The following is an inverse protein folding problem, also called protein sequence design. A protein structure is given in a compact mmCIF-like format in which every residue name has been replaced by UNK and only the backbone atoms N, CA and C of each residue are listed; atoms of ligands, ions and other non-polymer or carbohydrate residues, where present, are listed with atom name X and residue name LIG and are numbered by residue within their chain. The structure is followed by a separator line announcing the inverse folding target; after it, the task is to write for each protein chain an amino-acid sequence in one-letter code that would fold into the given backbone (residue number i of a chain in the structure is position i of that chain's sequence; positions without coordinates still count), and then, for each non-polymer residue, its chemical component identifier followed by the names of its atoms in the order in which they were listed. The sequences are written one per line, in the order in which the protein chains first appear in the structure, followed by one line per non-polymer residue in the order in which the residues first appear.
data_IF_429082768261
#
_entry.id   IF_429082768261
#
_cell.length_a   1.000
_cell.length_b   1.000
_cell.length_c   1.000
_cell.angle_alpha   90.00
_cell.angle_beta   90.00
_cell.angle_gamma   90.00
#
_symmetry.space_group_name_H-M   'P 1'
#
loop_
_entity.id
_entity.type
_entity.pdbx_description
1 polymer ?
#
# COMPACT_ATOMS: atom_id res chain seq x y z
N UNK A 1 -9.97 22.22 10.42
CA UNK A 1 -10.99 22.24 9.68
C UNK A 1 -11.79 22.28 10.46
N UNK A 2 -11.80 21.26 11.85
CA UNK A 2 -12.65 21.43 13.02
C UNK A 2 -13.10 22.62 13.71
N UNK A 3 -12.22 23.51 13.76
CA UNK A 3 -11.87 25.39 14.31
C UNK A 3 -12.68 25.94 13.02
N UNK A 4 -12.57 25.98 12.15
CA UNK A 4 -13.32 26.31 10.72
C UNK A 4 -14.87 26.01 11.09
N UNK A 5 -15.53 24.83 11.08
CA UNK A 5 -16.15 24.54 11.45
C UNK A 5 -17.18 25.18 12.55
N UNK A 6 -16.15 24.90 14.32
CA UNK A 6 -16.79 25.62 15.00
C UNK A 6 -17.03 27.24 14.72
N UNK A 7 -16.23 27.43 14.01
CA UNK A 7 -16.54 29.20 13.87
C UNK A 7 -17.35 29.58 13.15
N UNK A 8 -17.61 28.58 12.04
CA UNK A 8 -19.27 28.43 11.31
C UNK A 8 -20.48 28.41 12.03
N UNK A 9 -20.22 28.03 13.04
CA UNK A 9 -21.67 27.58 14.01
C UNK A 9 -21.64 26.07 13.78
N UNK A 10 -21.27 25.50 13.21
CA UNK A 10 -21.49 23.38 12.65
C UNK A 10 -20.47 22.71 13.73
N UNK A 11 -21.39 21.56 13.69
CA UNK A 11 -20.56 20.81 14.66
C UNK A 11 -19.13 20.30 13.80
N UNK A 12 -18.27 20.73 15.22
CA UNK A 12 -16.77 19.67 14.37
C UNK A 12 -16.70 18.14 14.44
N UNK A 13 -17.69 18.04 14.98
CA UNK A 13 -17.26 16.16 15.42
C UNK A 13 -17.76 15.69 13.88
N UNK A 14 -18.24 16.36 12.89
CA UNK A 14 -18.38 15.72 11.44
C UNK A 14 -17.31 16.05 10.71
N UNK A 15 -15.81 16.74 11.09
CA UNK A 15 -14.40 16.38 10.81
C UNK A 15 -13.69 15.41 11.48
N UNK A 16 -14.24 14.24 10.90
CA UNK A 16 -13.91 12.88 11.05
C UNK A 16 -13.77 11.77 9.87
N UNK A 17 -12.68 10.75 10.32
CA UNK A 17 -12.50 9.65 9.23
C UNK A 17 -13.98 8.94 8.83
N UNK A 18 -14.12 8.47 7.77
CA UNK A 18 -16.05 8.11 7.39
C UNK A 18 -15.37 6.48 6.98
N UNK A 19 -14.07 6.82 6.53
CA UNK A 19 -12.93 4.99 5.95
C UNK A 19 -11.84 4.70 6.79
N UNK A 20 -11.62 4.02 7.29
CA UNK A 20 -10.23 3.31 8.05
C UNK A 20 -9.08 4.57 7.29
N UNK A 21 -8.47 4.28 8.54
CA UNK A 21 -7.14 5.70 8.00
C UNK A 21 -5.94 4.98 8.86
N UNK A 22 -4.87 4.16 8.55
CA UNK A 22 -4.08 3.59 9.20
C UNK A 22 -2.60 4.79 9.35
N UNK A 23 -2.46 5.39 9.96
CA UNK A 23 -1.10 6.58 9.96
C UNK A 23 0.27 5.30 10.77
N UNK A 24 1.32 4.94 10.16
CA UNK A 24 2.68 4.29 9.95
C UNK A 24 3.30 5.31 10.71
N UNK A 25 4.18 5.63 11.74
CA UNK A 25 5.21 6.30 11.86
C UNK A 25 6.97 5.39 11.59
N UNK A 26 7.41 5.81 10.40
CA UNK A 26 8.35 5.73 10.25
C UNK A 26 9.54 6.34 9.30
N UNK A 27 9.82 7.94 9.19
CA UNK A 27 10.17 8.76 8.12
C UNK A 27 10.66 9.54 9.57
N UNK A 28 10.82 9.16 10.59
CA UNK A 28 11.55 10.28 11.37
C UNK A 28 12.46 9.49 12.51
N UNK A 29 12.96 8.20 12.04
CA UNK A 29 14.43 7.80 12.56
C UNK A 29 15.11 8.12 11.47
N UNK A 30 16.57 8.08 11.93
CA UNK A 30 18.01 8.83 11.37
C UNK A 30 18.97 7.52 12.00
N UNK A 31 20.20 7.11 11.33
CA UNK A 31 20.97 6.33 11.11
C UNK A 31 22.36 7.02 11.90
N UNK A 32 21.91 8.05 13.37
CA UNK A 32 22.71 8.55 13.60
C UNK A 32 24.46 7.82 14.21
N UNK A 33 23.97 6.54 14.66
CA UNK A 33 24.59 5.55 14.95
C UNK A 33 24.51 4.41 13.87
N UNK A 34 25.90 3.37 13.50
CA UNK A 34 25.46 2.40 12.88
C UNK A 34 26.65 1.29 13.35
N UNK A 35 26.61 0.19 12.73
CA UNK A 35 27.35 -0.94 13.36
C UNK A 35 28.05 -1.32 14.80
N UNK A 36 27.27 -0.92 15.82
CA UNK A 36 27.50 -1.04 16.98
C UNK A 36 25.89 -1.95 17.77
N UNK A 37 26.03 -2.93 18.41
CA UNK A 37 24.97 -3.32 18.85
C UNK A 37 24.18 -2.74 19.76
N UNK A 38 24.48 -1.51 20.18
CA UNK A 38 23.01 -0.38 20.62
C UNK A 38 22.28 0.56 19.58
N UNK A 39 23.17 -0.14 18.58
CA UNK A 39 22.96 1.36 17.69
C UNK A 39 20.87 1.69 17.38
N UNK A 40 20.38 0.35 17.75
CA UNK A 40 19.04 0.46 17.39
C UNK A 40 18.28 1.24 18.12
N UNK A 41 18.64 0.71 19.58
CA UNK A 41 18.29 1.85 20.58
C UNK A 41 18.38 3.08 20.45
N UNK A 42 19.47 3.49 20.74
CA UNK A 42 20.67 5.04 20.35
C UNK A 42 19.57 5.54 19.30
N UNK A 43 19.69 5.02 18.38
CA UNK A 43 18.79 6.08 17.28
C UNK A 43 16.82 6.28 17.40
N UNK A 44 16.63 4.98 18.61
CA UNK A 44 15.34 5.46 18.36
C UNK A 44 15.07 5.99 19.84
N UNK A 45 15.79 6.14 20.64
CA UNK A 45 16.01 7.19 21.61
C UNK A 45 16.25 8.56 21.53
N UNK A 46 17.04 8.68 19.97
CA UNK A 46 17.25 10.25 19.62
C UNK A 46 16.10 10.68 18.47
N UNK A 47 15.39 9.61 18.28
CA UNK A 47 14.19 9.88 17.33
C UNK A 47 12.75 10.40 18.10
N UNK A 48 13.00 9.75 19.47
CA UNK A 48 11.98 9.94 20.35
C UNK A 48 12.41 11.60 20.99
N UNK A 49 13.63 11.78 21.37
CA UNK A 49 13.81 13.07 21.75
C UNK A 49 13.46 14.43 20.82
N UNK A 50 13.83 14.37 19.69
CA UNK A 50 13.80 15.11 18.56
C UNK A 50 12.55 15.60 17.99
N UNK A 51 11.92 14.32 18.26
CA UNK A 51 10.36 14.10 17.52
C UNK A 51 8.87 14.33 18.56
N UNK A 52 9.46 14.97 20.04
CA UNK A 52 8.46 14.24 21.11
C UNK A 52 7.12 15.38 20.78
N UNK A 53 7.23 16.19 20.35
CA UNK A 53 6.03 17.46 20.10
C UNK A 53 4.83 16.65 18.64
N UNK A 54 5.57 16.00 17.83
CA UNK A 54 4.98 15.31 16.87
C UNK A 54 3.91 14.18 17.10
N UNK A 55 4.86 13.42 17.86
CA UNK A 55 4.16 12.25 18.96
C UNK A 55 3.47 12.30 19.68
N UNK A 56 3.94 12.94 20.51
CA UNK A 56 2.28 13.68 21.18
C UNK A 56 1.04 14.30 20.07
N UNK A 57 1.21 15.20 19.25
CA UNK A 57 0.71 15.26 18.46
C UNK A 57 -0.76 13.86 17.76
N UNK A 58 0.26 13.36 17.38
CA UNK A 58 -0.20 12.47 16.36
C UNK A 58 -0.99 11.20 17.43
N UNK A 59 -0.42 10.73 18.44
CA UNK A 59 -1.15 10.37 19.73
C UNK A 59 -2.69 10.72 20.27
N UNK A 60 -2.56 12.40 20.19
CA UNK A 60 -3.68 12.94 20.58
C UNK A 60 -4.62 12.70 19.40
N UNK A 61 -4.07 12.81 17.97
CA UNK A 61 -5.07 12.67 17.02
C UNK A 61 -5.94 11.21 17.04
N UNK A 62 -5.16 9.70 17.22
CA UNK A 62 -5.32 8.61 17.02
C UNK A 62 -6.37 8.74 18.34
N UNK A 63 -6.70 9.47 19.08
CA UNK A 63 -7.68 9.81 20.57
C UNK A 63 -9.00 10.44 19.77
N UNK A 64 -8.39 11.39 18.86
CA UNK A 64 -9.41 12.50 18.52
C UNK A 64 -10.05 12.41 17.32
N UNK A 65 -9.56 11.47 16.43
CA UNK A 65 -10.86 10.70 15.31
C UNK A 65 -11.15 9.53 15.60
N UNK A 66 -12.07 9.19 14.99
CA UNK A 66 -12.73 7.60 14.93
C UNK A 66 -11.79 6.89 13.66
N UNK A 67 -11.77 5.95 13.64
CA UNK A 67 -11.45 5.04 12.41
C UNK A 67 -9.54 5.13 11.95
N UNK A 68 -9.00 5.66 13.29
CA UNK A 68 -7.59 6.03 12.50
C UNK A 68 -6.37 5.60 14.23
N UNK A 69 -6.34 4.67 12.80
CA UNK A 69 -5.04 3.71 13.73
C UNK A 69 -3.71 4.31 13.60
N UNK A 70 -2.72 4.21 14.73
CA UNK A 70 -1.14 4.82 15.03
C UNK A 70 -0.51 3.67 14.92
N UNK A 71 0.65 3.26 13.65
CA UNK A 71 1.45 2.34 14.16
C UNK A 71 2.51 3.01 14.73
N UNK A 72 3.23 2.61 15.99
CA UNK A 72 4.22 3.63 16.44
C UNK A 72 5.77 3.36 15.79
N UNK A 73 6.43 4.58 16.42
CA UNK A 73 7.86 4.03 15.65
C UNK A 73 8.57 3.05 15.45
N UNK A 74 9.65 2.58 15.09
CA UNK A 74 9.88 1.10 15.28
C UNK A 74 9.40 0.10 15.02
N UNK A 75 8.29 0.02 14.55
CA UNK A 75 7.50 -0.77 13.48
C UNK A 75 7.27 -1.44 12.37
N UNK A 76 8.68 -0.94 11.57
CA UNK A 76 8.59 -1.29 10.51
C UNK A 76 8.33 0.45 9.24
N UNK A 77 8.39 -0.10 8.23
CA UNK A 77 8.07 0.98 7.10
C UNK A 77 6.42 1.04 7.10
N UNK A 78 6.19 1.91 5.97
CA UNK A 78 4.86 2.08 6.15
C UNK A 78 3.81 0.96 4.79
N UNK A 79 4.72 0.90 3.94
CA UNK A 79 4.64 -0.35 2.72
C UNK A 79 4.54 -2.10 3.29
N UNK A 80 5.69 -1.37 3.76
CA UNK A 80 5.59 -3.08 4.61
C UNK A 80 4.59 -3.55 5.57
N UNK A 81 4.66 -2.54 5.82
CA UNK A 81 3.53 -2.86 7.39
C UNK A 81 2.28 -3.36 6.49
N UNK A 82 2.11 -2.35 5.44
CA UNK A 82 0.58 -2.52 4.83
C UNK A 82 1.00 -3.59 4.26
N UNK A 83 2.03 -4.34 3.26
CA UNK A 83 1.82 -5.56 2.66
C UNK A 83 1.94 -6.58 3.36
N UNK A 84 2.22 -6.52 4.83
CA UNK A 84 2.30 -8.20 6.08
C UNK A 84 0.95 -7.56 7.09
N UNK A 85 0.35 -6.72 7.27
CA UNK A 85 -0.43 -6.30 8.26
C UNK A 85 -1.66 -6.05 7.56
N UNK A 86 -1.55 -4.85 7.17
CA UNK A 86 -2.77 -3.41 7.10
C UNK A 86 -3.43 -4.58 5.58
N UNK A 87 -3.13 -4.84 4.24
CA UNK A 87 -3.46 -4.80 3.30
C UNK A 87 -4.55 -5.87 3.57
N UNK A 88 -5.79 -6.06 3.45
CA UNK A 88 -7.07 -6.59 3.36
C UNK A 88 -7.05 -7.69 2.13
N UNK A 89 -6.92 -7.16 0.76
CA UNK A 89 -7.08 -7.59 0.39
C UNK A 89 -8.68 -7.38 -0.48
N UNK A 90 -9.94 -8.00 0.49
CA UNK A 90 -11.11 -8.16 0.57
C UNK A 90 -11.33 -7.46 1.42
N UNK A 91 -12.45 -6.64 1.69
CA UNK A 91 -13.39 -6.25 2.52
C UNK A 91 -14.43 -7.12 3.43
N UNK A 92 -14.74 -7.38 4.78
CA UNK A 92 -15.72 -7.48 4.80
C UNK A 92 -16.71 -6.74 5.84
N UNK A 93 -17.83 -5.72 5.55
CA UNK A 93 -18.20 -5.12 6.44
C UNK A 93 -19.74 -5.01 6.39
N UNK A 94 -19.82 -5.71 7.54
CA UNK A 94 -21.16 -5.97 8.16
C UNK A 94 -21.79 -7.29 6.92
N UNK A 95 -21.45 -7.84 6.38
CA UNK A 95 -21.45 -9.14 5.35
C UNK A 95 -21.52 -8.34 3.81
N UNK A 96 -21.09 -7.76 3.86
CA UNK A 96 -20.90 -7.30 2.57
C UNK A 96 -19.22 -6.98 1.95
N UNK A 97 -19.01 -7.99 1.10
CA UNK A 97 -17.75 -8.33 0.56
C UNK A 97 -17.14 -7.05 -0.72
N UNK A 98 -15.93 -6.49 -0.64
CA UNK A 98 -15.71 -5.82 -1.67
C UNK A 98 -14.16 -6.11 -1.92
N UNK A 99 -13.47 -5.71 -2.92
CA UNK A 99 -12.01 -5.58 -2.99
C UNK A 99 -11.49 -4.55 -2.11
N UNK A 100 -10.25 -4.73 -1.31
CA UNK A 100 -9.65 -3.48 -1.00
C UNK A 100 -9.08 -2.85 -2.11
N UNK A 101 -8.69 -1.19 -1.15
CA UNK A 101 -8.61 -0.13 -2.35
C UNK A 101 -7.82 1.00 -1.00
N UNK A 102 -7.08 1.29 -1.84
CA UNK A 102 -5.86 2.46 -0.82
C UNK A 102 -5.50 3.78 -2.03
N UNK A 103 -6.00 5.13 -1.31
CA UNK A 103 -4.93 6.02 -1.09
C UNK A 103 -4.24 6.54 -0.08
N UNK A 104 -2.83 6.82 -0.42
CA UNK A 104 -1.99 7.07 0.93
C UNK A 104 -1.27 8.28 0.12
N UNK A 105 -0.79 9.08 0.98
CA UNK A 105 0.08 10.04 1.61
C UNK A 105 1.15 9.92 1.02
N UNK A 106 2.01 8.99 0.00
CA UNK A 106 3.06 8.90 -0.49
C UNK A 106 3.06 8.11 -1.76
N UNK A 107 4.30 8.91 -2.39
CA UNK A 107 4.02 8.09 -3.89
C UNK A 107 4.28 6.50 -3.99
N UNK A 108 4.73 6.19 -2.86
CA UNK A 108 5.14 4.16 -3.22
C UNK A 108 3.72 3.51 -2.58
N UNK A 109 3.09 3.87 -2.05
CA UNK A 109 1.69 3.05 -1.88
C UNK A 109 0.92 2.17 -2.85
N UNK A 110 1.79 2.57 -4.16
CA UNK A 110 1.70 1.74 -5.17
C UNK A 110 2.15 0.46 -4.80
N UNK A 111 3.34 0.35 -4.02
CA UNK A 111 4.16 -1.63 -3.38
C UNK A 111 2.66 -2.07 -3.16
N UNK A 112 1.61 -1.68 -2.53
CA UNK A 112 0.52 -2.54 -2.32
C UNK A 112 -0.07 -3.39 -3.59
N UNK A 113 0.03 -2.70 -4.79
CA UNK A 113 0.02 -3.39 -5.98
C UNK A 113 -0.12 -4.68 -6.69
N UNK A 114 1.01 -4.87 -5.65
CA UNK A 114 1.86 -6.29 -5.78
C UNK A 114 0.51 -7.52 -5.22
N UNK A 115 0.08 -7.09 -4.17
CA UNK A 115 -0.81 -7.85 -3.50
C UNK A 115 -1.90 -8.17 -4.26
N UNK A 116 -2.29 -7.40 -5.18
CA UNK A 116 -3.48 -7.09 -5.71
C UNK A 116 -4.32 -5.93 -5.34
N UNK A 117 -3.83 -5.33 -4.32
CA UNK A 117 -4.85 -4.16 -3.97
C UNK A 117 -4.52 -2.62 -5.13
N UNK A 118 -5.46 -2.16 -5.55
CA UNK A 118 -5.97 -0.92 -6.32
C UNK A 118 -5.27 0.24 -5.58
N UNK A 119 -4.21 0.71 -5.28
CA UNK A 119 -3.22 1.65 -4.56
C UNK A 119 -2.53 2.46 -5.26
N UNK A 120 -2.69 4.11 -4.74
CA UNK A 120 -1.50 4.88 -5.44
C UNK A 120 -1.30 6.19 -4.21
N UNK A 121 -0.14 7.01 -4.71
CA UNK A 121 0.06 7.80 -3.97
C UNK A 121 -1.04 8.95 -4.35
N UNK A 122 -1.33 9.78 -3.28
CA UNK A 122 -2.13 11.13 -3.46
C UNK A 122 -1.67 12.34 -2.45
N UNK A 123 -1.94 13.65 -2.85
CA UNK A 123 -1.62 14.79 -2.03
C UNK A 123 -2.02 14.60 -0.65
N UNK A 124 -2.06 15.47 0.49
CA UNK A 124 -2.63 15.46 2.05
C UNK A 124 -3.86 15.90 2.00
N UNK A 125 -4.49 16.79 1.05
CA UNK A 125 -5.64 17.40 0.97
C UNK A 125 -6.56 16.74 -0.05
N UNK A 126 -6.02 15.90 -0.38
CA UNK A 126 -6.85 14.85 -1.73
C UNK A 126 -6.85 14.03 -0.71
N UNK A 127 -6.06 13.17 0.34
CA UNK A 127 -6.27 11.87 1.44
C UNK A 127 -7.45 12.48 2.28
N UNK A 128 -7.18 13.41 2.99
CA UNK A 128 -8.44 14.90 3.87
C UNK A 128 -9.74 14.86 3.71
N UNK A 129 -9.85 14.91 2.10
CA UNK A 129 -11.08 15.02 1.37
C UNK A 129 -11.51 13.43 1.43
N UNK A 130 -11.12 12.52 0.73
CA UNK A 130 -11.54 10.68 0.59
C UNK A 130 -12.02 10.56 2.21
N UNK A 131 -10.90 10.67 3.47
CA UNK A 131 -11.35 10.55 4.68
C UNK A 131 -12.76 10.97 5.34
N UNK A 132 -12.92 12.07 4.32
CA UNK A 132 -14.51 12.87 4.94
C UNK A 132 -15.04 12.72 3.73
N UNK A 133 -15.49 11.20 3.20
CA UNK A 133 -16.23 10.74 1.88
C UNK A 133 -16.29 11.17 0.64
N UNK A 134 -15.19 12.33 0.43
CA UNK A 134 -15.37 12.36 -1.17
C UNK A 134 -14.85 11.58 -2.55
N UNK A 135 -15.68 11.01 -3.22
CA UNK A 135 -14.78 10.31 -3.89
C UNK A 135 -13.63 10.76 -4.86
N UNK A 136 -12.35 9.92 -4.69
CA UNK A 136 -11.21 10.94 -5.99
C UNK A 136 -11.98 10.81 -7.12
N UNK A 137 -11.21 11.84 -8.05
CA UNK A 137 -11.81 12.43 -8.94
C UNK A 137 -10.56 12.10 -9.91
N UNK A 138 -10.91 11.23 -11.39
CA UNK A 138 -9.80 10.84 -12.11
C UNK A 138 -10.34 10.68 -13.26
N UNK A 139 -9.45 11.16 -14.28
CA UNK A 139 -9.91 10.69 -15.88
C UNK A 139 -9.73 9.08 -15.80
N UNK A 140 -10.10 8.64 -16.71
CA UNK A 140 -10.57 7.26 -16.67
C UNK A 140 -9.24 6.65 -17.34
N UNK A 141 -7.93 5.98 -17.08
CA UNK A 141 -7.79 5.84 -17.07
C UNK A 141 -6.41 4.78 -18.41
N UNK A 142 -5.83 5.02 -19.47
CA UNK A 142 -5.54 3.52 -20.36
C UNK A 142 -4.75 2.76 -19.30
N UNK A 143 -4.79 1.53 -19.82
CA UNK A 143 -4.11 0.46 -19.02
C UNK A 143 -3.10 -0.24 -19.93
N UNK A 144 -1.93 0.02 -19.90
CA UNK A 144 -0.46 -0.84 -20.54
C UNK A 144 -0.70 -2.22 -19.69
N UNK A 145 -0.83 -3.20 -20.96
CA UNK A 145 -0.54 -4.26 -20.01
C UNK A 145 0.96 -4.68 -20.50
N UNK A 146 1.79 -5.32 -19.75
CA UNK A 146 3.21 -5.31 -19.40
C UNK A 146 3.18 -7.32 -19.01
N UNK A 147 3.29 -8.11 -20.52
CA UNK A 147 3.36 -9.48 -20.75
C UNK A 147 4.72 -9.92 -20.05
N UNK A 148 5.01 -10.94 -18.99
CA UNK A 148 6.06 -11.48 -18.55
C UNK A 148 5.78 -12.86 -19.23
N UNK A 149 7.15 -13.36 -19.50
CA UNK A 149 7.33 -14.82 -19.97
C UNK A 149 8.60 -15.22 -19.99
N UNK A 150 8.79 -16.50 -19.85
CA UNK A 150 9.88 -17.31 -19.24
C UNK A 150 10.30 -17.44 -17.76
N UNK A 151 11.58 -17.33 -17.57
CA UNK A 151 11.83 -17.33 -16.22
C UNK A 151 13.29 -16.64 -16.08
N UNK A 152 13.58 -16.39 -15.05
CA UNK A 152 14.90 -15.34 -14.66
C UNK A 152 16.29 -16.44 -14.50
N UNK A 153 17.22 -16.07 -15.03
CA UNK A 153 18.14 -17.32 -15.40
C UNK A 153 18.83 -16.75 -13.92
N UNK A 154 19.53 -18.01 -13.78
CA UNK A 154 20.61 -18.16 -12.43
C UNK A 154 21.24 -16.78 -12.18
N UNK A 155 21.48 -16.54 -11.02
CA UNK A 155 22.20 -14.84 -11.02
C UNK A 155 21.57 -13.54 -10.94
N UNK A 156 20.50 -13.67 -11.86
CA UNK A 156 19.69 -12.66 -12.26
C UNK A 156 18.48 -12.24 -10.77
N UNK A 157 18.60 -10.75 -9.69
CA UNK A 157 17.69 -10.23 -9.11
C UNK A 157 16.86 -9.68 -9.04
N UNK A 158 15.95 -9.94 -8.64
CA UNK A 158 14.48 -8.80 -7.88
C UNK A 158 15.20 -7.69 -8.38
N UNK A 159 16.17 -6.59 -7.67
CA UNK A 159 16.50 -5.47 -8.43
C UNK A 159 16.83 -5.42 -9.94
N UNK A 160 17.48 -6.67 -10.43
CA UNK A 160 18.01 -6.18 -11.90
C UNK A 160 16.67 -6.63 -12.69
N UNK A 161 15.54 -7.37 -12.55
CA UNK A 161 14.04 -7.36 -12.77
C UNK A 161 13.30 -6.05 -12.75
N UNK A 162 13.69 -5.65 -11.46
CA UNK A 162 12.94 -3.91 -11.13
C UNK A 162 13.82 -3.05 -12.02
N UNK A 163 14.66 -2.75 -12.03
CA UNK A 163 15.15 -1.56 -12.93
C UNK A 163 14.96 -2.01 -14.26
N UNK A 164 15.02 -3.01 -15.19
CA UNK A 164 14.69 -3.65 -16.21
C UNK A 164 13.43 -3.25 -16.59
N UNK A 165 12.62 -3.64 -15.87
CA UNK A 165 10.74 -3.08 -15.94
C UNK A 165 10.65 -1.97 -16.15
N UNK A 166 11.30 -1.24 -15.14
CA UNK A 166 11.54 0.41 -15.02
C UNK A 166 11.65 1.29 -16.05
N UNK A 167 13.24 0.71 -16.86
CA UNK A 167 13.55 1.05 -17.78
C UNK A 167 12.85 0.81 -19.10
N UNK A 168 11.78 -0.34 -18.91
CA UNK A 168 11.47 -0.25 -20.01
C UNK A 168 9.91 0.61 -20.30
N UNK A 169 9.39 0.81 -19.10
CA UNK A 169 8.18 1.51 -19.04
C UNK A 169 8.20 2.72 -19.20
N UNK A 170 9.48 3.41 -18.79
CA UNK A 170 9.97 4.79 -18.66
C UNK A 170 10.17 4.80 -20.51
N UNK A 171 11.08 4.38 -20.98
CA UNK A 171 11.26 4.40 -22.32
C UNK A 171 9.52 4.40 -23.10
N UNK A 172 8.81 3.30 -22.70
CA UNK A 172 7.60 3.62 -23.43
C UNK A 172 6.63 4.89 -23.32
N UNK A 173 6.53 5.18 -22.23
CA UNK A 173 5.70 6.39 -21.66
C UNK A 173 4.08 5.49 -20.87
N UNK A 174 4.73 5.82 -19.75
CA UNK A 174 3.42 5.12 -19.07
C UNK A 174 2.40 6.39 -18.10
N UNK A 175 2.97 7.95 -18.02
CA UNK A 175 2.90 8.96 -17.13
C UNK A 175 1.15 8.76 -17.70
N UNK A 176 0.45 8.95 -16.40
CA UNK A 176 -1.35 8.77 -15.93
C UNK A 176 -1.64 7.46 -16.57
N UNK A 177 -1.18 6.71 -16.61
CA UNK A 177 -1.78 5.70 -17.12
C UNK A 177 -1.87 4.45 -16.62
N UNK A 178 -2.58 3.29 -16.06
CA UNK A 178 -2.19 2.01 -15.10
C UNK A 178 -1.19 1.31 -15.85
N UNK A 179 -0.29 0.54 -15.17
CA UNK A 179 0.48 -0.63 -15.97
C UNK A 179 -0.48 -1.91 -15.56
N UNK A 180 -0.69 -3.21 -15.62
CA UNK A 180 -0.94 -4.37 -15.16
C UNK A 180 -0.25 -5.34 -16.26
N UNK A 181 0.35 -6.23 -14.86
CA UNK A 181 1.10 -7.28 -15.16
C UNK A 181 0.08 -8.52 -15.63
N UNK A 182 0.36 -8.98 -16.36
CA UNK A 182 0.38 -10.91 -16.81
C UNK A 182 1.00 -11.07 -17.79
N UNK A 183 0.42 -12.89 -17.95
CA UNK A 183 1.09 -13.81 -18.79
C UNK A 183 1.97 -14.76 -17.94
N UNK A 184 2.32 -15.65 -18.54
CA UNK A 184 2.98 -17.07 -17.75
C UNK A 184 4.21 -16.75 -16.72
N UNK A 185 4.86 -15.99 -17.19
CA UNK A 185 6.14 -15.30 -16.15
C UNK A 185 5.38 -14.88 -14.47
N UNK A 186 4.11 -15.07 -14.50
CA UNK A 186 3.67 -14.13 -13.32
C UNK A 186 3.64 -15.68 -12.29
N UNK A 187 3.54 -16.51 -13.06
CA UNK A 187 3.47 -17.83 -11.58
C UNK A 187 5.07 -18.18 -11.09
N UNK A 188 6.21 -17.87 -12.23
CA UNK A 188 7.33 -18.03 -11.49
C UNK A 188 7.94 -16.56 -10.40
N UNK A 189 6.96 -15.59 -9.89
CA UNK A 189 7.58 -14.75 -9.95
C UNK A 189 6.45 -14.89 -7.45
N UNK A 190 7.89 -14.68 -6.93
CA UNK A 190 7.59 -14.60 -5.64
C UNK A 190 6.80 -12.69 -4.99
N UNK A 191 5.98 -12.62 -4.33
CA UNK A 191 5.01 -11.72 -4.03
C UNK A 191 5.60 -10.31 -3.90
N UNK A 192 6.94 -10.61 -3.05
CA UNK A 192 8.03 -9.54 -2.71
C UNK A 192 8.30 -9.26 -4.09
N UNK A 193 8.92 -9.62 -5.30
CA UNK A 193 9.27 -9.19 -6.51
C UNK A 193 8.40 -8.79 -7.02
N UNK A 194 6.84 -8.98 -6.52
CA UNK A 194 5.76 -8.08 -7.29
C UNK A 194 5.70 -6.78 -6.41
N UNK A 195 5.76 -7.10 -5.57
CA UNK A 195 5.51 -5.67 -4.50
C UNK A 195 6.84 -4.69 -5.25
N UNK A 196 7.77 -5.23 -5.21
CA UNK A 196 9.12 -4.20 -5.74
C UNK A 196 9.05 -3.56 -6.65
N UNK A 197 8.47 -4.30 -8.08
CA UNK A 197 7.69 -3.53 -9.23
C UNK A 197 7.02 -2.52 -9.02
N UNK A 198 5.65 -3.04 -8.41
CA UNK A 198 4.98 -2.28 -8.30
C UNK A 198 5.05 -0.83 -7.56
N UNK A 199 5.92 -0.99 -6.31
CA UNK A 199 6.78 -0.22 -5.60
C UNK A 199 7.02 0.98 -6.40
N UNK A 200 8.03 0.45 -7.53
CA UNK A 200 8.43 1.51 -8.57
C UNK A 200 7.90 2.44 -9.83
N UNK A 201 6.35 2.21 -9.23
CA UNK A 201 5.26 3.29 -10.12
C UNK A 201 5.84 4.24 -10.24
N UNK A 202 6.06 5.13 -9.42
CA UNK A 202 6.20 6.59 -9.15
C UNK A 202 7.80 6.66 -10.47
N UNK A 203 8.48 5.91 -10.27
CA UNK A 203 9.85 5.98 -10.79
C UNK A 203 9.52 5.85 -12.46
N UNK A 204 8.84 4.84 -13.12
CA UNK A 204 8.36 4.82 -14.45
C UNK A 204 7.25 5.55 -14.76
N UNK A 205 6.67 6.72 -13.88
CA UNK A 205 5.40 7.89 -14.02
C UNK A 205 4.38 6.76 -14.45
N UNK A 206 3.71 5.60 -14.24
CA UNK A 206 2.34 5.11 -13.70
C UNK A 206 1.92 5.30 -12.46
N UNK A 207 0.68 5.17 -12.77
CA UNK A 207 -0.40 5.88 -11.62
C UNK A 207 -0.43 4.17 -10.81
N UNK A 208 -0.52 3.49 -11.35
CA UNK A 208 -0.23 2.17 -10.15
C UNK A 208 0.31 1.05 -11.38
N UNK A 209 0.41 0.36 -10.55
CA UNK A 209 1.74 -1.01 -10.94
C UNK A 209 1.14 -2.67 -10.64
N UNK A 210 -0.15 -2.31 -11.50
CA UNK A 210 -1.08 -3.73 -10.31
C UNK A 210 -0.90 -5.41 -10.89
N UNK A 211 -0.64 -5.90 -9.68
CA UNK A 211 -0.68 -7.47 -10.13
C UNK A 211 -1.95 -7.90 -9.45
N UNK A 212 -3.05 -8.86 -10.60
CA UNK A 212 -3.88 -9.42 -10.16
C UNK A 212 -4.00 -10.30 -9.12
N UNK A 213 -5.03 -10.63 -8.29
CA UNK A 213 -4.63 -11.80 -7.28
C UNK A 213 -4.72 -13.71 -7.81
N UNK A 214 -3.58 -13.97 -7.11
CA UNK A 214 -3.13 -15.39 -7.97
C UNK A 214 -3.57 -16.19 -6.91
N UNK A 215 -3.07 -17.39 -6.77
CA UNK A 215 -2.53 -18.62 -5.90
C UNK A 215 -1.44 -18.32 -5.24
N UNK A 216 -0.09 -17.61 -5.82
CA UNK A 216 0.96 -16.95 -5.32
C UNK A 216 0.59 -15.71 -3.64
N UNK A 217 -0.27 -14.70 -4.37
CA UNK A 217 -1.03 -13.80 -3.30
C UNK A 217 -1.58 -14.92 -2.36
N UNK A 218 -2.66 -15.61 -2.57
CA UNK A 218 -2.88 -16.33 -1.42
C UNK A 218 -1.97 -17.02 -0.55
N UNK A 219 -1.09 -17.65 -1.18
CA UNK A 219 -0.23 -18.63 -0.46
C UNK A 219 0.58 -17.39 0.80
N UNK A 220 1.09 -16.05 0.11
CA UNK A 220 1.88 -14.82 0.72
C UNK A 220 0.81 -14.55 1.91
N UNK A 221 -0.43 -14.46 1.65
CA UNK A 221 -1.23 -13.86 2.65
C UNK A 221 -1.80 -15.15 3.89
N UNK A 222 -1.32 -16.41 3.60
CA UNK A 222 -1.47 -17.67 4.90
C UNK A 222 0.36 -17.52 5.63
N UNK A 223 1.36 -17.13 4.96
CA UNK A 223 2.57 -17.17 4.94
C UNK A 223 2.85 -16.03 6.21
N UNK A 224 1.85 -14.65 6.05
CA UNK A 224 2.23 -13.25 6.52
C UNK A 224 0.95 -13.77 7.93
N UNK A 225 0.30 -14.87 8.35
CA UNK A 225 -0.10 -15.08 8.59
C UNK A 225 -1.74 -14.64 9.40
N UNK A 226 -2.26 -14.71 7.72
CA UNK A 226 -3.88 -14.79 7.44
C UNK A 226 -4.58 -15.78 8.29
N UNK A 227 -5.68 -15.93 8.44
CA UNK A 227 -6.41 -17.25 8.63
C UNK A 227 -6.68 -18.29 7.43
N UNK A 228 -6.68 -19.36 7.80
CA UNK A 228 -7.63 -20.20 6.63
C UNK A 228 -8.67 -20.07 6.33
N UNK A 229 -9.31 -19.34 7.31
CA UNK A 229 -11.28 -18.93 6.86
C UNK A 229 -10.98 -17.74 5.86
N UNK A 230 -10.12 -16.54 6.14
CA UNK A 230 -9.95 -15.30 5.58
C UNK A 230 -9.36 -15.78 4.46
N UNK A 231 -8.21 -16.55 3.94
CA UNK A 231 -8.06 -16.43 2.63
C UNK A 231 -9.10 -17.32 1.75
N UNK A 232 -9.68 -18.14 2.38
CA UNK A 232 -10.79 -19.12 1.76
C UNK A 232 -12.40 -18.00 1.17
N UNK A 233 -12.31 -17.01 2.25
CA UNK A 233 -12.89 -16.19 1.77
C UNK A 233 -12.86 -15.20 0.43
N UNK A 234 -11.20 -14.49 0.67
CA UNK A 234 -10.68 -13.48 -0.58
C UNK A 234 -10.89 -14.39 -1.35
N UNK A 235 -10.78 -15.96 -1.73
CA UNK A 235 -10.68 -16.80 -2.87
C UNK A 235 -12.04 -16.76 -3.59
N UNK A 236 -12.46 -17.37 -2.61
CA UNK A 236 -14.21 -17.39 -3.19
C UNK A 236 -15.11 -16.26 -3.63
N UNK A 237 -14.76 -14.98 -2.72
CA UNK A 237 -15.03 -13.84 -3.41
C UNK A 237 -15.06 -13.32 -4.63
N UNK A 238 -13.44 -13.64 -4.85
CA UNK A 238 -12.52 -12.70 -6.16
C UNK A 238 -12.90 -13.76 -7.34
N UNK A 239 -12.93 -15.42 -6.89
CA UNK A 239 -13.57 -16.22 -7.96
C UNK A 239 -14.75 -15.83 -8.66
N UNK A 240 -15.58 -15.53 -7.92
CA UNK A 240 -17.20 -15.28 -7.90
C UNK A 240 -17.12 -13.75 -8.95
N UNK A 241 -16.80 -12.97 -8.68
CA UNK A 241 -16.24 -11.58 -9.33
C UNK A 241 -15.41 -11.73 -10.24
N UNK A 242 -14.73 -12.71 -10.96
CA UNK A 242 -13.84 -12.73 -12.09
C UNK A 242 -12.65 -11.40 -11.52
N UNK A 243 -12.54 -11.82 -10.86
CA UNK A 243 -10.75 -11.10 -10.12
C UNK A 243 -9.99 -11.70 -9.41
N UNK A 244 -9.98 -13.21 -9.51
CA UNK A 244 -9.05 -14.06 -9.57
C UNK A 244 -8.08 -14.84 -10.83
N UNK A 245 -6.87 -14.37 -11.03
CA UNK A 245 -6.40 -15.01 -12.07
C UNK A 245 -5.77 -16.23 -11.78
N UNK A 246 -6.46 -17.88 -12.63
CA UNK A 246 -5.97 -18.78 -12.50
C UNK A 246 -4.85 -19.03 -13.58
N UNK A 247 -3.54 -19.11 -13.55
CA UNK A 247 -3.02 -19.40 -14.61
C UNK A 247 -2.41 -20.67 -14.75
N UNK A 248 -3.00 -21.33 -14.30
CA UNK A 248 -3.22 -22.95 -14.78
C UNK A 248 -4.27 -23.46 -15.47
N UNK A 249 -5.53 -22.31 -16.09
CA UNK A 249 -6.28 -22.57 -17.02
C UNK A 249 -5.95 -21.64 -18.39
#
# INVERSE_FOLDING_TARGET
MRDAMNRLGGDSNKINPLVPVDLVIDHSVQVDVARSENAVQANMELEFQRNKERFGFLKWGSNAFNNMLVVPPGSGIVHQVNLEYLGRVVFNTNGVLYPDSVVGTDSHTTMIDGLGVAGWGVGGIEAEAAMLGQPMSMVLPGVVGFKLSGKLRSGVTATDLVLTVTQMLRKHGVVGKFVEFYGQGMSELPLADRATIANMSPEYGATMGFFPVDHVTLQYLKLTGRSDETVSMIESYLRANKMFVDYSE
#
